data_IF_876552926377
#
_entry.id   IF_876552926377
#
_cell.length_a   1.000
_cell.length_b   1.000
_cell.length_c   1.000
_cell.angle_alpha   90.00
_cell.angle_beta   90.00
_cell.angle_gamma   90.00
#
_symmetry.space_group_name_H-M   'P 1'
#
loop_
_entity.id
_entity.type
_entity.pdbx_description
1 polymer ?
#
# COMPACT_ATOMS: atom_id res chain seq x y z
N UNK A 1 50.75 2.15 -1.99
CA UNK A 1 50.06 2.46 -3.21
C UNK A 1 48.95 1.44 -3.18
N UNK A 2 47.84 2.27 -3.12
CA UNK A 2 46.79 1.81 -3.16
C UNK A 2 45.89 2.08 -4.27
N UNK A 3 44.96 0.67 -5.08
CA UNK A 3 44.64 1.15 -5.70
C UNK A 3 42.91 0.43 -5.19
N UNK A 4 42.01 1.15 -4.36
CA UNK A 4 40.57 0.71 -4.72
C UNK A 4 40.11 0.96 -5.85
N UNK A 5 39.67 -0.32 -6.51
CA UNK A 5 38.42 -0.20 -7.48
C UNK A 5 37.64 0.08 -6.96
N UNK A 6 37.35 0.85 -6.06
CA UNK A 6 35.74 1.44 -6.03
C UNK A 6 35.00 1.68 -7.42
N UNK A 7 34.46 0.52 -7.97
CA UNK A 7 33.00 0.77 -9.06
C UNK A 7 32.21 1.32 -8.50
N UNK A 8 32.17 2.63 -8.56
CA UNK A 8 30.93 3.19 -9.03
C UNK A 8 29.90 2.48 -9.87
N UNK A 9 29.15 2.36 -9.05
CA UNK A 9 27.53 2.04 -9.35
C UNK A 9 27.25 3.10 -9.93
N UNK A 10 27.48 3.88 -10.67
CA UNK A 10 26.66 4.98 -11.20
C UNK A 10 25.25 3.90 -12.01
N UNK A 11 24.49 3.79 -11.28
CA UNK A 11 23.38 3.51 -11.84
C UNK A 11 22.20 4.58 -12.15
N UNK A 12 22.36 4.75 -13.62
CA UNK A 12 21.67 5.79 -14.29
C UNK A 12 20.26 5.87 -13.74
N UNK A 13 19.32 5.81 -12.64
CA UNK A 13 18.53 5.49 -11.96
C UNK A 13 17.06 6.56 -12.86
N UNK A 14 16.96 7.40 -13.43
CA UNK A 14 16.07 8.36 -13.83
C UNK A 14 15.78 8.72 -15.48
N UNK A 15 15.98 7.96 -16.73
CA UNK A 15 16.00 8.33 -18.05
C UNK A 15 14.74 7.72 -18.11
N UNK A 16 13.72 7.43 -17.59
CA UNK A 16 12.46 7.21 -18.77
C UNK A 16 11.14 8.02 -17.63
N UNK A 17 11.16 9.25 -17.89
CA UNK A 17 9.79 10.17 -17.46
C UNK A 17 8.79 9.71 -18.03
N UNK A 18 8.69 8.59 -19.25
CA UNK A 18 7.28 8.51 -19.48
C UNK A 18 7.17 6.75 -19.23
N UNK A 19 5.35 6.40 -18.93
CA UNK A 19 5.73 5.33 -18.69
C UNK A 19 4.86 4.44 -20.22
N UNK A 20 5.55 3.15 -20.66
CA UNK A 20 4.98 2.44 -21.39
C UNK A 20 3.70 1.44 -21.15
N UNK A 21 2.84 1.67 -22.58
CA UNK A 21 1.19 1.21 -22.34
C UNK A 21 1.08 0.05 -21.03
N UNK A 22 1.81 -0.64 -21.18
CA UNK A 22 1.87 -2.28 -19.96
C UNK A 22 2.11 -1.30 -19.18
N UNK A 23 2.78 -0.39 -18.49
CA UNK A 23 3.45 0.09 -17.37
C UNK A 23 1.92 1.16 -17.04
N UNK A 24 1.37 1.61 -18.12
CA UNK A 24 0.20 2.67 -17.59
C UNK A 24 -0.90 1.81 -16.95
N UNK A 25 -1.14 0.51 -18.21
CA UNK A 25 -2.79 0.09 -17.99
C UNK A 25 -2.14 -1.21 -16.01
N UNK A 26 -1.08 -1.57 -15.72
CA UNK A 26 -0.93 -1.99 -14.85
C UNK A 26 -0.74 -1.13 -13.73
N UNK A 27 -0.45 0.33 -14.01
CA UNK A 27 -0.32 0.91 -12.67
C UNK A 27 -1.98 1.64 -12.39
N UNK A 28 -2.63 1.68 -13.89
CA UNK A 28 -4.17 2.14 -13.22
C UNK A 28 -4.64 0.12 -12.86
N UNK A 29 -4.76 -0.28 -12.75
CA UNK A 29 -5.00 -1.32 -12.67
C UNK A 29 -4.92 -1.39 -10.53
N UNK A 30 -3.30 -0.79 -10.57
CA UNK A 30 -3.04 -0.94 -9.12
C UNK A 30 -3.93 0.27 -8.46
N UNK A 31 -4.39 1.07 -8.96
CA UNK A 31 -5.01 2.59 -8.84
C UNK A 31 -6.36 2.06 -8.11
N UNK A 32 -6.75 1.48 -9.19
CA UNK A 32 -8.05 0.63 -8.96
C UNK A 32 -7.88 -0.15 -7.89
N UNK A 33 -7.30 -1.02 -7.64
CA UNK A 33 -7.35 -2.00 -6.03
C UNK A 33 -7.38 -1.69 -5.31
N UNK A 34 -6.65 -0.36 -5.12
CA UNK A 34 -6.07 0.63 -3.71
C UNK A 34 -8.24 1.23 -3.78
N UNK A 35 -8.67 1.80 -4.50
CA UNK A 35 -9.85 2.49 -4.50
C UNK A 35 -11.18 1.40 -3.83
N UNK A 36 -10.98 0.36 -4.63
CA UNK A 36 -11.48 -0.67 -3.95
C UNK A 36 -11.46 -1.06 -2.76
N UNK A 37 -9.97 -1.36 -2.53
CA UNK A 37 -9.78 -1.70 -0.74
C UNK A 37 -10.30 -0.13 -0.09
N UNK A 38 -10.12 0.90 -0.30
CA UNK A 38 -10.74 2.07 0.48
C UNK A 38 -11.84 1.89 1.19
N UNK A 39 -12.86 1.63 -0.27
CA UNK A 39 -13.87 1.39 0.19
C UNK A 39 -14.68 0.04 0.85
N UNK A 40 -13.80 -0.77 1.09
CA UNK A 40 -14.15 -1.85 1.91
C UNK A 40 -13.55 -1.57 3.05
N UNK A 41 -12.93 -1.08 3.23
CA UNK A 41 -11.85 -0.56 4.71
C UNK A 41 -12.99 0.62 5.16
N UNK A 42 -13.30 1.85 4.34
CA UNK A 42 -14.60 2.40 4.94
C UNK A 42 -15.75 1.99 5.44
N UNK A 43 -16.27 0.84 4.52
CA UNK A 43 -17.52 0.12 5.08
C UNK A 43 -17.35 -0.36 6.71
N UNK A 44 -16.20 -1.22 6.31
CA UNK A 44 -16.06 -2.04 7.79
C UNK A 44 -15.83 -0.52 9.30
N UNK A 45 -15.16 0.74 8.94
CA UNK A 45 -15.11 1.14 9.68
C UNK A 45 -16.34 1.79 10.22
N UNK A 46 -17.53 2.14 9.12
CA UNK A 46 -18.69 2.63 9.29
C UNK A 46 -19.97 1.42 10.00
N UNK A 47 -19.46 0.54 9.66
CA UNK A 47 -19.91 -0.61 10.32
C UNK A 47 -19.58 -0.92 12.17
N UNK A 48 -18.34 -0.76 12.06
CA UNK A 48 -17.75 -0.52 13.62
C UNK A 48 -18.31 0.71 14.53
N UNK A 49 -18.11 1.56 13.88
CA UNK A 49 -18.25 3.25 14.45
C UNK A 49 -19.49 3.55 14.67
N UNK A 50 -20.44 3.31 13.73
CA UNK A 50 -21.56 3.61 13.38
C UNK A 50 -22.44 2.99 14.45
N UNK A 51 -22.75 1.45 13.98
CA UNK A 51 -23.56 0.35 14.02
C UNK A 51 -22.91 -0.71 14.99
N UNK A 52 -22.08 0.03 15.61
CA UNK A 52 -21.45 -1.09 16.33
C UNK A 52 -20.89 -2.73 16.40
N UNK A 53 -21.44 -3.31 15.04
CA UNK A 53 -21.26 -4.45 14.27
C UNK A 53 -19.96 -4.83 13.50
N UNK A 54 -19.31 -5.54 14.14
CA UNK A 54 -18.00 -6.31 13.30
C UNK A 54 -18.33 -7.58 12.45
N UNK A 55 -18.33 -6.71 11.14
CA UNK A 55 -18.48 -7.72 10.01
C UNK A 55 -17.27 -8.62 9.52
N UNK A 56 -16.78 -10.18 10.47
CA UNK A 56 -16.16 -10.84 10.53
C UNK A 56 -15.32 -11.38 9.20
N UNK A 57 -16.42 -11.87 7.75
CA UNK A 57 -15.97 -12.28 6.88
C UNK A 57 -15.32 -11.01 5.85
N UNK A 58 -15.92 -10.02 6.15
CA UNK A 58 -15.45 -8.51 5.20
C UNK A 58 -14.12 -7.86 5.73
N UNK A 59 -13.88 -8.09 7.01
CA UNK A 59 -12.51 -8.25 7.52
C UNK A 59 -11.77 -8.89 7.12
N UNK A 60 -11.80 -10.31 6.74
CA UNK A 60 -11.14 -11.20 6.03
C UNK A 60 -10.73 -10.86 5.06
N UNK A 61 -11.62 -10.76 3.54
CA UNK A 61 -11.57 -10.10 2.61
C UNK A 61 -10.86 -9.03 2.52
N UNK A 62 -10.78 -7.91 3.68
CA UNK A 62 -9.72 -6.49 3.28
C UNK A 62 -8.56 -6.77 4.19
N UNK A 63 -8.35 -7.68 5.05
CA UNK A 63 -6.93 -8.29 5.27
C UNK A 63 -5.71 -8.97 4.21
N UNK A 64 -6.90 -9.36 3.20
CA UNK A 64 -6.11 -10.70 2.26
C UNK A 64 -6.11 -9.83 1.27
N UNK A 65 -6.93 -8.74 0.58
CA UNK A 65 -6.59 -7.78 0.49
C UNK A 65 -5.01 -6.61 0.48
N UNK A 66 -4.97 -6.18 1.53
CA UNK A 66 -3.88 -6.08 1.85
C UNK A 66 -2.74 -6.65 1.60
N UNK A 67 -2.19 -7.79 2.34
CA UNK A 67 -1.35 -9.06 2.08
C UNK A 67 -1.21 -8.88 0.33
N UNK A 68 -2.13 -8.76 -0.74
CA UNK A 68 -2.57 -8.79 -2.37
C UNK A 68 -1.53 -7.73 -2.82
N UNK A 69 -2.12 -6.21 -1.62
CA UNK A 69 -1.55 -4.84 -1.95
C UNK A 69 0.06 -5.10 -1.84
N UNK A 70 0.46 -5.41 -0.51
CA UNK A 70 2.21 -5.61 0.11
C UNK A 70 2.89 -5.94 -1.68
N UNK A 71 2.27 -6.90 -2.17
CA UNK A 71 2.88 -7.84 -3.20
C UNK A 71 2.94 -6.56 -4.00
N UNK A 72 1.72 -6.12 -4.72
CA UNK A 72 1.53 -6.08 -5.65
C UNK A 72 2.85 -4.70 -5.77
N UNK A 73 2.77 -3.79 -4.48
CA UNK A 73 3.68 -2.91 -4.38
C UNK A 73 5.33 -2.85 -4.55
N UNK A 74 5.73 -3.66 -4.20
CA UNK A 74 6.86 -4.39 -4.92
C UNK A 74 7.11 -4.35 -6.33
N UNK A 75 6.33 -4.70 -7.07
CA UNK A 75 6.17 -4.31 -9.08
C UNK A 75 5.96 -3.04 -9.00
N UNK A 76 4.93 -2.42 -8.47
CA UNK A 76 4.55 -1.14 -8.62
C UNK A 76 5.36 -0.49 -8.21
N UNK A 77 6.08 -0.04 -6.91
CA UNK A 77 7.51 0.26 -7.07
C UNK A 77 8.58 0.52 -7.77
N UNK A 78 9.19 -0.77 -8.30
CA UNK A 78 10.22 -1.35 -8.82
C UNK A 78 9.59 -0.79 -10.52
N UNK A 79 8.37 -0.33 -11.15
CA UNK A 79 8.47 0.20 -12.40
C UNK A 79 8.21 1.58 -12.08
N UNK A 80 8.51 2.70 -10.87
CA UNK A 80 8.47 3.96 -10.59
C UNK A 80 9.89 4.10 -10.29
N UNK A 81 10.43 3.01 -9.90
CA UNK A 81 12.19 3.50 -9.80
C UNK A 81 13.07 4.41 -10.48
N UNK A 82 12.43 4.06 -11.70
CA UNK A 82 13.03 4.69 -12.75
C UNK A 82 12.23 6.02 -13.41
N UNK A 83 11.18 5.88 -13.47
CA UNK A 83 10.40 7.31 -13.89
C UNK A 83 10.14 8.29 -12.74
N UNK A 84 9.91 7.98 -11.27
CA UNK A 84 9.58 8.87 -10.42
C UNK A 84 9.73 8.01 -8.67
N UNK A 85 10.93 9.22 -8.44
CA UNK A 85 11.25 8.69 -7.24
C UNK A 85 10.84 8.87 -6.09
N UNK A 86 9.48 9.72 -5.93
CA UNK A 86 8.25 10.57 -5.28
C UNK A 86 7.22 9.29 -4.81
N UNK A 87 7.08 9.15 -6.19
CA UNK A 87 6.14 8.05 -6.32
C UNK A 87 6.49 6.18 -5.67
N UNK A 88 7.53 6.23 -6.25
CA UNK A 88 8.52 5.31 -5.79
C UNK A 88 8.51 4.91 -4.30
N UNK A 89 8.95 6.09 -3.25
CA UNK A 89 9.36 6.10 -2.09
C UNK A 89 7.93 5.92 -1.60
N UNK A 90 6.56 6.58 -1.45
CA UNK A 90 5.37 7.04 -1.65
C UNK A 90 4.87 4.76 -1.08
N UNK A 91 5.12 4.84 -2.40
CA UNK A 91 4.05 3.21 -2.89
C UNK A 91 5.44 1.77 -1.38
N UNK A 92 6.47 2.58 -1.72
CA UNK A 92 7.40 1.74 -0.61
C UNK A 92 7.05 1.93 1.24
N UNK A 93 6.53 3.33 1.34
CA UNK A 93 6.38 3.02 2.85
C UNK A 93 5.22 2.75 3.03
N UNK A 94 4.45 2.00 2.36
CA UNK A 94 3.56 0.95 2.63
C UNK A 94 4.25 -0.63 4.00
N UNK A 95 5.58 -0.32 3.89
CA UNK A 95 6.10 -1.52 4.85
C UNK A 95 6.23 -1.20 6.41
N UNK A 96 6.39 0.42 6.35
CA UNK A 96 5.53 1.23 8.06
C UNK A 96 4.59 0.64 8.83
N UNK A 97 3.88 0.04 7.65
CA UNK A 97 2.36 -0.85 8.68
C UNK A 97 2.95 -2.39 8.89
N UNK A 98 3.70 -3.16 8.34
CA UNK A 98 4.47 -4.21 8.87
C UNK A 98 3.92 -4.69 10.21
N UNK A 99 4.34 -3.77 10.97
CA UNK A 99 4.05 -4.06 12.39
C UNK A 99 2.58 -3.85 13.25
N UNK A 100 2.10 -3.20 12.56
CA UNK A 100 0.36 -3.16 13.09
C UNK A 100 -0.39 -4.40 11.96
N UNK A 101 0.52 -4.80 10.99
CA UNK A 101 -0.20 -5.99 10.53
C UNK A 101 -0.02 -7.27 11.38
N UNK A 102 1.31 -7.19 11.79
CA UNK A 102 1.59 -8.32 13.14
C UNK A 102 0.79 -8.86 14.10
N UNK A 103 0.21 -7.10 14.55
CA UNK A 103 -0.06 -7.21 15.66
C UNK A 103 -1.67 -7.59 15.46
N UNK A 104 -2.09 -7.04 14.12
CA UNK A 104 -3.46 -7.46 13.95
C UNK A 104 -3.41 -8.90 13.59
N UNK A 105 -2.52 -9.79 13.01
CA UNK A 105 -2.87 -11.08 12.93
C UNK A 105 -2.95 -12.08 14.62
N UNK A 106 -1.73 -11.13 15.44
CA UNK A 106 -1.87 -11.80 16.73
C UNK A 106 -3.13 -11.86 17.17
N UNK A 107 -3.48 -10.69 17.23
CA UNK A 107 -5.31 -11.01 18.01
C UNK A 107 -6.32 -11.56 17.64
N UNK A 108 -6.38 -11.47 15.99
CA UNK A 108 -7.25 -12.18 15.41
C UNK A 108 -6.82 -14.01 15.75
N UNK A 109 -5.43 -14.31 15.70
CA UNK A 109 -5.36 -15.60 16.40
C UNK A 109 -5.28 -15.95 18.04
N UNK A 110 -5.22 -14.67 18.61
CA UNK A 110 -5.63 -14.54 20.20
C UNK A 110 -7.50 -14.78 20.43
N UNK A 111 -7.84 -14.62 19.19
CA UNK A 111 -9.45 -14.45 19.00
C UNK A 111 -9.89 -13.39 19.96
N UNK A 112 -9.12 -12.27 20.11
CA UNK A 112 -9.27 -11.20 20.75
C UNK A 112 -9.73 -9.71 20.40
N UNK A 113 -11.43 -9.64 20.22
CA UNK A 113 -12.25 -9.12 19.18
C UNK A 113 -12.00 -7.49 19.33
N UNK A 114 -11.39 -7.52 20.85
CA UNK A 114 -11.84 -6.01 21.29
C UNK A 114 -10.26 -5.43 20.76
N UNK A 115 -9.08 -5.88 21.10
CA UNK A 115 -7.85 -5.20 20.48
C UNK A 115 -7.75 -5.52 19.15
N UNK A 116 -8.68 -6.25 18.39
CA UNK A 116 -8.48 -5.95 16.91
C UNK A 116 -9.65 -5.30 16.50
N UNK A 117 -10.72 -5.21 16.76
CA UNK A 117 -11.06 -3.64 16.52
C UNK A 117 -10.63 -2.82 16.84
N UNK A 118 -9.73 -2.17 18.15
CA UNK A 118 -9.23 -1.63 18.67
C UNK A 118 -8.05 -0.66 17.69
N UNK A 119 -7.18 -1.98 17.32
CA UNK A 119 -5.83 -1.78 16.11
C UNK A 119 -6.20 -1.23 14.76
N UNK A 120 -7.34 -1.81 14.73
CA UNK A 120 -8.33 -1.28 12.92
C UNK A 120 -8.51 -0.23 12.72
N UNK A 121 -9.22 0.01 13.68
CA UNK A 121 -9.99 1.39 13.67
C UNK A 121 -9.30 2.94 14.26
N UNK A 122 -8.08 2.63 15.16
CA UNK A 122 -7.18 3.60 15.42
C UNK A 122 -6.09 3.38 14.76
N UNK A 123 -5.36 2.45 13.96
CA UNK A 123 -3.85 2.29 13.68
C UNK A 123 -4.17 2.14 12.44
N UNK A 124 -4.43 0.84 11.89
CA UNK A 124 -4.53 0.48 10.58
C UNK A 124 -4.88 0.96 9.65
N UNK A 125 -6.35 1.14 9.39
CA UNK A 125 -7.34 1.52 8.38
C UNK A 125 -7.18 3.07 8.26
N UNK A 126 -6.96 3.69 9.61
CA UNK A 126 -6.34 5.31 8.88
C UNK A 126 -5.18 5.42 8.30
N UNK A 127 -4.34 4.90 8.76
CA UNK A 127 -2.56 4.82 7.84
C UNK A 127 -2.82 4.09 6.79
N UNK A 128 -3.67 3.09 6.87
CA UNK A 128 -3.94 2.29 5.14
C UNK A 128 -4.28 3.78 4.16
N UNK A 129 -5.81 4.47 4.67
CA UNK A 129 -6.10 5.49 4.13
C UNK A 129 -5.19 6.61 3.49
N UNK A 130 -4.68 7.28 4.23
CA UNK A 130 -3.45 8.28 4.53
C UNK A 130 -2.73 7.73 3.21
N UNK A 131 -2.13 6.68 3.18
CA UNK A 131 -1.11 6.29 2.61
C UNK A 131 -1.37 5.85 1.41
N UNK A 132 -2.49 5.49 1.09
CA UNK A 132 -3.64 5.21 -0.13
C UNK A 132 -3.82 6.40 -0.99
N UNK A 133 -4.47 6.93 -0.14
CA UNK A 133 -4.67 8.54 -0.82
C UNK A 133 -3.15 9.31 -1.42
N UNK A 134 -1.75 9.37 -0.53
CA UNK A 134 -1.48 9.96 -0.96
C UNK A 134 -0.47 8.85 -2.54
N UNK A 135 -0.61 7.59 -2.31
CA UNK A 135 -0.38 7.21 -3.81
C UNK A 135 -1.28 7.41 -5.12
N UNK A 136 -2.46 7.54 -4.61
CA UNK A 136 -2.79 8.06 -5.51
C UNK A 136 -3.14 8.93 -5.96
N UNK A 137 -2.48 10.47 -5.41
CA UNK A 137 -1.78 11.74 -5.80
C UNK A 137 -1.44 11.54 -6.73
N UNK A 138 -0.11 10.70 -5.92
CA UNK A 138 1.48 10.96 -6.92
C UNK A 138 1.18 10.12 -8.33
N UNK A 139 0.14 9.13 -8.16
CA UNK A 139 -0.08 8.16 -9.68
C UNK A 139 -0.51 9.28 -10.77
N UNK A 140 -1.50 9.93 -10.01
CA UNK A 140 -2.74 10.87 -10.97
C UNK A 140 -2.10 11.48 -11.87
N UNK A 141 -0.75 11.94 -11.90
CA UNK A 141 -0.32 13.07 -13.23
C UNK A 141 -0.08 12.05 -14.21
N UNK A 142 0.11 10.51 -14.07
CA UNK A 142 0.50 9.27 -14.85
C UNK A 142 -1.16 8.79 -15.39
N UNK A 143 -2.35 8.64 -14.77
CA UNK A 143 -3.45 8.43 -14.99
C UNK A 143 -4.20 9.04 -15.98
N UNK A 144 -4.14 10.32 -15.65
CA UNK A 144 -4.62 11.44 -16.72
C UNK A 144 -4.15 11.68 -18.23
N UNK A 145 -4.32 10.54 -18.94
CA UNK A 145 -4.55 10.28 -20.66
C UNK A 145 -5.85 9.84 -20.88
#
# INVERSE_FOLDING_TARGET
MGHNHDSKDNDHYYDNTILQDNQYVFLRHYAQMLETLDSGVLYILTRIKDENTFDLPMFQDVIEALKAIQNANILSSNLMKTVDKDAYNIILSFEEMAPIFEEVVKYQQEEDVDKLVNILVNDLFPKYLAWSTNVNEALTKYLQN
#
